data_IF_239966110717
#
_entry.id   IF_239966110717
#
_cell.length_a   1.000
_cell.length_b   1.000
_cell.length_c   1.000
_cell.angle_alpha   90.00
_cell.angle_beta   90.00
_cell.angle_gamma   90.00
#
_symmetry.space_group_name_H-M   'P 1'
#
loop_
_entity.id
_entity.type
_entity.pdbx_description
1 polymer ?
#
# COMPACT_ATOMS: atom_id res chain seq x y z
N UNK A 1 -15.47 -2.38 -15.89
CA UNK A 1 -15.23 -2.72 -16.23
C UNK A 1 -14.59 -2.98 -16.38
N UNK A 2 -15.04 -2.63 -15.69
CA UNK A 2 -15.05 -3.39 -15.54
C UNK A 2 -14.86 -3.16 -15.22
N UNK A 3 -15.50 -3.36 -14.83
CA UNK A 3 -15.36 -3.76 -14.68
C UNK A 3 -15.32 -4.18 -15.48
N UNK A 4 -16.04 -4.07 -15.04
CA UNK A 4 -15.11 -4.66 -15.33
C UNK A 4 -15.28 -5.00 -15.51
N UNK A 5 -16.20 -4.78 -15.31
CA UNK A 5 -15.99 -5.65 -15.81
C UNK A 5 -15.71 -6.28 -16.18
N UNK A 6 -15.70 -6.49 -16.17
CA UNK A 6 -15.69 -7.18 -16.94
C UNK A 6 -16.48 -7.56 -17.08
N UNK A 7 -16.55 -7.93 -16.87
CA UNK A 7 -17.22 -8.37 -17.27
C UNK A 7 -17.30 -8.96 -16.97
N UNK A 8 -17.28 -9.31 -16.74
CA UNK A 8 -17.75 -10.20 -16.51
C UNK A 8 -17.97 -10.09 -15.90
N UNK A 9 -17.93 -10.74 -15.41
CA UNK A 9 -18.19 -10.76 -15.26
C UNK A 9 -19.11 -10.43 -14.74
N UNK A 10 -19.52 -10.44 -14.45
CA UNK A 10 -20.00 -10.07 -14.39
C UNK A 10 -20.63 -9.45 -13.54
N UNK A 11 -21.03 -9.00 -13.40
CA UNK A 11 -20.83 -8.98 -12.98
C UNK A 11 -21.04 -8.53 -12.20
N UNK A 12 -21.15 -9.06 -11.65
CA UNK A 12 -21.69 -8.37 -10.93
C UNK A 12 -20.96 -7.60 -10.72
N UNK A 13 -21.31 -8.09 -10.38
CA UNK A 13 -21.22 -6.80 -10.22
C UNK A 13 -20.61 -6.18 -10.04
N UNK A 14 -20.73 -5.85 -9.92
CA UNK A 14 -20.12 -4.67 -9.87
C UNK A 14 -19.88 -4.47 -8.47
N UNK A 15 -20.74 -5.18 -7.76
CA UNK A 15 -20.26 -5.16 -6.39
C UNK A 15 -19.01 -5.10 -5.61
N UNK A 16 -18.03 -5.73 -6.66
CA UNK A 16 -16.88 -5.87 -5.92
C UNK A 16 -16.23 -4.45 -5.73
N UNK A 17 -16.90 -3.67 -6.73
CA UNK A 17 -15.90 -2.36 -6.47
C UNK A 17 -16.52 -1.73 -5.58
N UNK A 18 -17.28 -1.82 -4.60
CA UNK A 18 -17.97 -1.24 -3.34
C UNK A 18 -17.01 -1.51 -2.14
N UNK A 19 -16.61 -2.59 -2.10
CA UNK A 19 -15.20 -3.04 -1.12
C UNK A 19 -14.31 -2.42 -1.14
N UNK A 20 -13.36 -2.28 -2.79
CA UNK A 20 -12.58 -2.02 -2.98
C UNK A 20 -11.49 -0.99 -2.06
N UNK A 21 -10.82 -0.92 -1.92
CA UNK A 21 -9.64 -0.34 -0.75
C UNK A 21 -8.23 0.16 -1.40
N UNK A 22 -7.89 1.58 -1.29
CA UNK A 22 -6.88 2.11 -1.81
C UNK A 22 -5.90 3.01 -1.14
N UNK A 23 -5.16 3.18 -1.13
CA UNK A 23 -4.21 3.73 -0.15
C UNK A 23 -3.61 4.35 -0.87
N UNK A 24 -3.15 5.92 -0.78
CA UNK A 24 -1.30 6.55 -1.01
C UNK A 24 -1.14 6.95 0.21
N UNK A 25 0.10 6.61 0.29
CA UNK A 25 1.12 6.95 1.59
C UNK A 25 2.14 7.26 1.12
N UNK A 26 2.64 8.65 1.75
CA UNK A 26 3.91 9.19 1.51
C UNK A 26 4.75 9.02 2.76
N UNK A 27 6.22 9.10 2.76
CA UNK A 27 6.99 9.20 3.88
C UNK A 27 7.91 9.87 3.31
N UNK A 28 8.60 10.48 4.06
CA UNK A 28 9.72 11.11 4.72
C UNK A 28 11.03 10.81 5.20
N UNK A 29 11.70 10.11 4.54
CA UNK A 29 13.11 10.09 5.57
C UNK A 29 13.65 10.70 5.65
N UNK A 30 14.01 10.36 7.13
CA UNK A 30 15.14 11.12 8.18
C UNK A 30 16.46 10.99 6.74
N UNK A 31 17.48 12.35 7.83
CA UNK A 31 18.24 12.48 6.40
C UNK A 31 19.69 11.18 7.15
N UNK A 32 19.95 11.14 5.65
CA UNK A 32 20.93 9.45 5.82
C UNK A 32 20.01 8.12 5.36
N UNK A 33 18.80 8.20 6.03
CA UNK A 33 17.97 6.73 5.98
C UNK A 33 17.30 5.97 4.62
N UNK A 34 17.53 6.94 3.88
CA UNK A 34 16.58 6.49 2.77
C UNK A 34 17.20 5.89 2.02
N UNK A 35 18.13 5.22 1.92
CA UNK A 35 18.91 3.99 1.71
C UNK A 35 17.81 2.54 2.31
N UNK A 36 18.27 2.72 3.87
CA UNK A 36 17.35 1.50 4.83
C UNK A 36 15.77 1.96 4.37
N UNK A 37 15.49 3.09 4.07
CA UNK A 37 13.84 3.02 3.54
C UNK A 37 13.41 2.14 2.54
N UNK A 38 14.41 2.26 1.37
CA UNK A 38 14.40 1.93 0.19
C UNK A 38 14.27 0.46 0.72
N UNK A 39 15.21 0.37 1.37
CA UNK A 39 15.37 -1.70 1.60
C UNK A 39 14.06 -2.14 2.33
N UNK A 40 13.81 -1.46 3.11
CA UNK A 40 12.72 -2.26 4.08
C UNK A 40 11.37 -2.08 3.21
N UNK A 41 10.98 -0.91 2.35
CA UNK A 41 9.63 -0.89 1.73
C UNK A 41 9.77 -2.02 0.28
N UNK A 42 11.28 -2.58 0.38
CA UNK A 42 11.01 -3.39 -0.96
C UNK A 42 10.58 -4.57 -0.05
N UNK A 43 11.04 -4.89 0.46
CA UNK A 43 10.71 -5.93 1.38
C UNK A 43 9.79 -6.12 2.25
N UNK A 44 9.19 -5.02 2.62
CA UNK A 44 7.84 -4.80 3.26
C UNK A 44 6.81 -4.84 1.76
N UNK A 45 7.32 -4.24 0.60
CA UNK A 45 6.10 -4.77 -0.25
C UNK A 45 6.16 -6.53 -0.84
N UNK A 46 7.00 -7.01 -0.66
CA UNK A 46 7.12 -7.92 -1.50
C UNK A 46 6.59 -8.75 -0.59
N UNK A 47 6.43 -8.68 0.85
CA UNK A 47 5.80 -9.85 1.88
C UNK A 47 4.14 -9.02 1.66
N UNK A 48 3.81 -8.01 1.13
CA UNK A 48 2.26 -7.44 1.33
C UNK A 48 1.87 -7.95 0.16
N UNK A 49 2.83 -8.27 -0.83
CA UNK A 49 1.95 -8.52 -2.00
C UNK A 49 1.38 -10.28 -2.24
N UNK A 50 2.10 -10.62 -1.24
CA UNK A 50 1.60 -12.21 -0.88
C UNK A 50 0.74 -12.29 0.08
N UNK A 51 0.17 -11.56 0.31
CA UNK A 51 -1.32 -11.47 1.02
C UNK A 51 -2.66 -11.70 0.08
N UNK A 52 -3.04 -12.65 0.35
CA UNK A 52 -4.46 -13.12 -0.27
C UNK A 52 -5.66 -11.58 -0.75
N UNK A 53 -5.33 -10.91 0.12
CA UNK A 53 -6.56 -9.35 -0.53
C UNK A 53 -5.79 -8.69 -1.24
N UNK A 54 -4.35 -8.59 -1.29
CA UNK A 54 -3.33 -7.32 -1.25
C UNK A 54 -3.62 -7.50 -3.07
N UNK A 55 -4.01 -6.34 -3.72
CA UNK A 55 -4.30 -6.43 -5.14
C UNK A 55 -3.17 -5.82 -6.14
N UNK A 56 -2.70 -4.80 -5.39
CA UNK A 56 -1.24 -4.09 -5.54
C UNK A 56 -0.78 -3.09 -4.34
N UNK A 57 0.64 -3.17 -4.58
CA UNK A 57 1.53 -2.63 -3.52
C UNK A 57 2.78 -2.37 -3.93
N UNK A 58 2.27 -1.04 -4.64
CA UNK A 58 3.59 -0.21 -4.89
C UNK A 58 4.59 0.63 -4.30
N UNK A 59 6.02 0.80 -3.88
CA UNK A 59 6.71 1.65 -3.47
C UNK A 59 7.71 2.31 -4.58
N UNK A 60 7.42 3.19 -4.35
CA UNK A 60 8.34 4.58 -5.28
C UNK A 60 9.05 5.40 -4.13
N UNK A 61 10.63 5.70 -4.94
CA UNK A 61 11.28 6.72 -4.94
C UNK A 61 11.45 7.94 -5.52
N UNK A 62 11.37 8.90 -4.58
CA UNK A 62 11.27 10.39 -4.99
C UNK A 62 12.10 10.60 -6.06
N UNK A 63 12.14 11.21 -7.44
CA UNK A 63 13.30 11.49 -8.66
C UNK A 63 13.93 12.56 -8.10
N UNK A 64 12.99 14.12 -7.37
CA UNK A 64 14.05 15.21 -7.65
C UNK A 64 14.31 15.20 -5.89
N UNK A 65 13.42 14.43 -4.80
CA UNK A 65 13.94 14.51 -3.71
C UNK A 65 13.88 12.75 -3.45
N UNK A 66 15.34 12.36 -3.19
CA UNK A 66 14.94 10.77 -2.89
C UNK A 66 15.05 10.37 -1.53
N UNK A 67 14.73 11.43 -0.62
CA UNK A 67 14.11 11.09 0.81
C UNK A 67 12.87 10.74 1.34
N UNK A 68 11.91 11.31 -0.49
CA UNK A 68 10.64 10.79 -0.49
C UNK A 68 9.98 9.86 -1.06
N UNK A 69 9.24 8.50 -0.50
CA UNK A 69 8.56 7.50 -1.15
C UNK A 69 7.21 7.97 -0.79
N UNK A 70 6.86 7.11 -2.20
CA UNK A 70 5.18 7.26 -2.22
C UNK A 70 4.84 5.64 -2.22
N UNK A 71 3.83 5.66 -2.02
CA UNK A 71 3.27 3.70 -1.89
C UNK A 71 2.14 3.89 -1.81
N UNK A 72 1.63 3.36 -3.54
CA UNK A 72 0.45 3.18 -3.77
C UNK A 72 0.05 1.74 -3.55
N UNK A 73 -1.39 1.39 -2.93
CA UNK A 73 -1.95 0.03 -2.42
C UNK A 73 -3.67 -0.11 -2.42
N UNK A 74 -3.71 -0.96 -2.95
CA UNK A 74 -4.74 -1.81 -3.04
C UNK A 74 -5.26 -3.00 -2.80
N UNK A 75 -6.33 -3.34 -1.92
CA UNK A 75 -6.56 -4.51 -1.31
C UNK A 75 -7.94 -4.50 -2.16
N UNK A 76 -8.77 -5.78 -1.77
CA UNK A 76 -9.91 -6.07 -2.54
C UNK A 76 -11.10 -5.89 -1.84
N UNK A 77 -10.92 -5.40 -0.43
CA UNK A 77 -11.87 -5.07 0.28
C UNK A 77 -11.24 -4.07 1.72
N UNK A 78 -11.94 -3.70 2.23
CA UNK A 78 -11.58 -3.47 3.86
C UNK A 78 -11.20 -3.97 4.84
N UNK A 79 -11.79 -4.93 4.69
CA UNK A 79 -11.59 -6.66 5.37
C UNK A 79 -10.03 -6.72 5.28
N UNK A 80 -9.90 -6.80 3.87
CA UNK A 80 -8.46 -7.29 3.69
C UNK A 80 -7.17 -6.40 4.16
N UNK A 81 -7.62 -4.84 3.98
CA UNK A 81 -6.69 -3.76 4.32
C UNK A 81 -6.40 -4.34 6.03
N UNK A 82 -7.66 -4.17 6.72
CA UNK A 82 -7.72 -4.72 8.31
C UNK A 82 -6.91 -5.57 8.32
N UNK A 83 -6.64 -6.83 8.09
CA UNK A 83 -6.07 -8.13 7.80
C UNK A 83 -4.66 -7.81 7.41
N UNK A 84 -3.93 -6.87 6.45
CA UNK A 84 -2.83 -6.56 6.27
C UNK A 84 -2.35 -5.78 7.61
N UNK A 85 -2.63 -4.78 8.09
CA UNK A 85 -2.25 -4.20 9.02
C UNK A 85 -2.30 -5.52 10.45
N UNK A 86 -2.67 -6.70 10.73
CA UNK A 86 -2.73 -7.26 11.83
C UNK A 86 -1.62 -8.42 11.62
N UNK A 87 -0.91 -8.22 10.71
CA UNK A 87 0.09 -9.07 9.85
C UNK A 87 1.38 -8.99 10.75
N UNK A 88 2.30 -9.59 11.02
CA UNK A 88 3.55 -10.00 11.65
C UNK A 88 4.48 -8.87 10.65
N UNK A 89 4.36 -8.58 9.32
CA UNK A 89 5.45 -8.18 8.56
C UNK A 89 4.88 -6.66 9.20
N UNK A 90 3.63 -6.19 8.74
CA UNK A 90 3.30 -4.91 9.03
C UNK A 90 3.92 -4.60 10.45
N UNK A 91 3.25 -4.76 11.47
CA UNK A 91 4.01 -4.66 12.89
C UNK A 91 5.49 -4.28 12.64
N UNK A 92 6.16 -5.81 12.29
CA UNK A 92 7.36 -5.63 12.44
C UNK A 92 8.18 -3.95 11.09
N UNK A 93 7.91 -4.28 10.23
CA UNK A 93 8.24 -3.33 8.60
C UNK A 93 7.54 -1.96 9.25
N UNK A 94 6.29 -1.96 9.70
CA UNK A 94 6.05 -0.05 9.35
C UNK A 94 5.65 0.28 10.93
N UNK A 95 5.53 -0.64 11.79
CA UNK A 95 5.32 0.41 13.02
C UNK A 95 6.67 0.08 14.32
N UNK A 96 7.37 -0.73 13.83
CA UNK A 96 8.46 -0.96 14.28
C UNK A 96 9.93 -0.10 13.83
N UNK A 97 9.98 -0.64 12.71
CA UNK A 97 11.51 -0.11 11.77
C UNK A 97 11.28 0.99 11.05
N UNK A 98 10.15 0.85 10.36
CA UNK A 98 9.50 2.11 9.51
C UNK A 98 9.80 3.52 10.22
N UNK A 99 9.14 3.53 10.90
CA UNK A 99 8.54 4.75 11.85
C UNK A 99 9.88 5.16 12.29
N UNK A 100 10.41 4.33 12.68
CA UNK A 100 11.77 5.25 13.32
C UNK A 100 12.97 5.61 12.69
N UNK A 101 12.60 5.71 10.77
CA UNK A 101 13.48 6.14 9.69
C UNK A 101 13.16 7.20 9.10
N UNK A 102 11.56 7.59 9.80
CA UNK A 102 10.93 8.95 8.87
C UNK A 102 10.99 9.86 10.07
N UNK A 103 10.64 11.43 9.08
CA UNK A 103 10.49 12.09 9.81
C UNK A 103 8.45 12.82 9.50
N UNK A 104 8.16 11.94 8.39
CA UNK A 104 7.12 12.57 8.25
C UNK A 104 6.29 11.08 7.45
N UNK A 105 4.91 11.06 7.56
CA UNK A 105 4.24 9.99 7.27
C UNK A 105 2.60 10.52 7.09
N UNK A 106 2.47 10.02 5.70
CA UNK A 106 0.79 11.07 5.73
C UNK A 106 -0.03 9.38 4.83
N UNK A 107 -1.22 9.26 4.93
CA UNK A 107 -2.20 8.19 4.91
C UNK A 107 -3.27 8.76 4.31
N UNK A 108 -3.50 8.24 3.25
CA UNK A 108 -4.76 8.49 2.26
C UNK A 108 -6.16 7.65 2.06
N UNK A 109 -7.25 7.31 2.89
CA UNK A 109 -7.62 5.80 1.74
C UNK A 109 -8.50 6.74 0.89
N UNK A 110 -8.74 5.77 -0.07
CA UNK A 110 -9.63 6.09 -1.62
C UNK A 110 -10.70 4.61 -1.48
N UNK A 111 -11.95 5.18 -2.39
CA UNK A 111 -12.77 4.29 -2.57
C UNK A 111 -12.10 3.53 -3.60
N UNK A 112 -13.02 3.27 -4.74
CA UNK A 112 -12.90 2.80 -5.93
C UNK A 112 -13.04 3.63 -6.97
N UNK A 113 -12.21 2.96 -8.34
CA UNK A 113 -12.22 4.07 -9.59
C UNK A 113 -13.61 4.74 -10.06
N UNK A 114 -13.46 5.84 -10.07
CA UNK A 114 -15.27 6.48 -10.80
C UNK A 114 -15.08 6.15 -12.25
#
# INVERSE_FOLDING_TARGET
>A
MRCGCQPSRAPPPCRAGHDDHRDRVLHTAAAGAADAVRQLLARHAAASRAEPGCLQFDAHQGIDNPDEFALVERYESQAAFAEHRRTPHFRRNVETELVALLTTRSWTAFGPTL
#
